data_IF_855630976208
#
_entry.id   IF_855630976208
#
_cell.length_a   1.000
_cell.length_b   1.000
_cell.length_c   1.000
_cell.angle_alpha   90.00
_cell.angle_beta   90.00
_cell.angle_gamma   90.00
#
_symmetry.space_group_name_H-M   'P 1'
#
loop_
_entity.id
_entity.type
_entity.pdbx_description
1 polymer ?
#
# COMPACT_ATOMS: atom_id res chain seq x y z
N UNK A 1 28.14 -34.19 -16.77
CA UNK A 1 29.38 -33.62 -16.91
C UNK A 1 30.32 -33.58 -16.09
N UNK A 2 30.98 -34.22 -15.59
CA UNK A 2 31.17 -33.96 -14.56
C UNK A 2 33.15 -33.40 -14.57
N UNK A 3 33.02 -32.48 -14.18
CA UNK A 3 34.58 -31.78 -14.42
C UNK A 3 35.41 -32.62 -13.17
N UNK A 4 36.53 -33.01 -13.62
CA UNK A 4 37.73 -33.30 -12.87
C UNK A 4 38.94 -32.38 -13.23
N UNK A 5 39.36 -31.80 -12.16
CA UNK A 5 40.30 -30.78 -11.99
C UNK A 5 41.38 -31.42 -12.14
N UNK A 6 42.03 -31.94 -12.74
CA UNK A 6 43.10 -33.56 -12.59
C UNK A 6 43.54 -32.56 -14.48
N UNK A 7 42.97 -32.46 -15.32
CA UNK A 7 43.56 -31.91 -16.56
C UNK A 7 44.25 -30.63 -16.09
N UNK A 8 45.85 -30.39 -16.32
CA UNK A 8 46.13 -28.64 -15.78
C UNK A 8 46.71 -28.49 -17.37
N UNK A 9 46.19 -29.29 -18.37
CA UNK A 9 47.44 -28.62 -19.63
C UNK A 9 45.54 -27.81 -20.14
N UNK A 10 46.12 -26.08 -20.00
CA UNK A 10 45.38 -25.47 -20.70
C UNK A 10 44.57 -24.26 -19.43
N UNK A 11 44.57 -24.56 -18.03
CA UNK A 11 44.26 -23.64 -17.51
C UNK A 11 44.76 -22.46 -16.38
N UNK A 12 44.43 -21.62 -16.75
CA UNK A 12 44.89 -19.97 -16.94
C UNK A 12 45.43 -19.98 -15.46
N UNK A 13 45.00 -20.63 -14.37
CA UNK A 13 45.60 -20.66 -13.17
C UNK A 13 46.37 -22.04 -12.89
N UNK A 14 47.59 -21.42 -13.45
CA UNK A 14 48.94 -22.40 -12.89
C UNK A 14 49.35 -21.83 -11.62
N UNK A 15 48.59 -21.95 -10.74
CA UNK A 15 49.21 -22.04 -9.13
C UNK A 15 48.57 -23.33 -8.57
N UNK A 16 49.01 -23.95 -7.63
CA UNK A 16 48.59 -25.37 -7.40
C UNK A 16 47.56 -24.81 -6.26
N UNK A 17 46.72 -25.77 -6.52
CA UNK A 17 45.27 -25.67 -5.15
C UNK A 17 45.51 -25.20 -4.01
N UNK A 18 46.77 -24.25 -2.95
CA UNK A 18 46.77 -24.44 -2.40
C UNK A 18 47.37 -22.90 -2.19
N UNK A 19 47.26 -21.68 -3.54
CA UNK A 19 47.89 -20.20 -3.57
C UNK A 19 46.57 -19.57 -3.57
N UNK A 20 45.26 -20.16 -3.63
CA UNK A 20 44.17 -19.11 -3.05
C UNK A 20 45.03 -18.74 -1.92
N UNK A 21 45.76 -17.96 -2.33
CA UNK A 21 46.11 -16.76 -0.94
C UNK A 21 44.06 -16.34 -0.47
N UNK A 22 43.69 -16.68 -0.15
CA UNK A 22 42.58 -15.47 0.54
C UNK A 22 43.48 -14.23 1.28
N UNK A 23 43.04 -13.37 -0.09
CA UNK A 23 43.29 -12.14 0.92
C UNK A 23 42.49 -12.11 1.76
N UNK A 24 43.07 -12.05 3.11
CA UNK A 24 42.46 -11.78 4.41
C UNK A 24 42.16 -10.39 3.88
N UNK A 25 40.80 -10.40 4.31
CA UNK A 25 39.78 -9.04 3.63
C UNK A 25 40.44 -8.23 4.28
N UNK A 26 41.16 -7.21 4.26
CA UNK A 26 42.13 -6.08 4.87
C UNK A 26 40.97 -5.17 5.12
N UNK A 27 40.17 -5.30 6.29
CA UNK A 27 39.10 -4.20 6.40
C UNK A 27 39.19 -3.26 5.78
N UNK A 28 38.38 -2.24 5.55
CA UNK A 28 38.66 -0.79 5.49
C UNK A 28 39.93 0.30 6.02
N UNK A 29 39.84 -0.20 7.70
CA UNK A 29 40.77 -0.62 8.80
C UNK A 29 42.08 -0.83 8.78
N UNK A 30 42.46 -1.76 8.17
CA UNK A 30 43.97 -2.05 8.19
C UNK A 30 44.57 -2.19 6.71
N UNK A 31 43.95 -1.46 5.58
CA UNK A 31 44.64 -0.96 4.37
C UNK A 31 46.03 0.11 5.05
N UNK A 32 46.92 -0.34 4.03
CA UNK A 32 48.12 0.96 4.48
C UNK A 32 48.45 0.99 2.81
N UNK A 33 48.54 2.24 2.51
CA UNK A 33 49.10 3.23 1.33
C UNK A 33 50.21 2.87 1.14
N UNK A 34 51.12 3.22 1.85
CA UNK A 34 52.58 3.43 2.02
C UNK A 34 53.35 2.95 0.86
N UNK A 35 52.61 1.65 0.38
CA UNK A 35 53.55 0.87 -0.64
C UNK A 35 52.50 1.13 -2.37
N UNK A 36 53.03 0.72 -3.42
CA UNK A 36 52.08 0.53 -4.17
C UNK A 36 51.53 -0.18 -4.59
N UNK A 37 51.78 -1.16 -3.79
CA UNK A 37 50.70 -2.65 -3.66
C UNK A 37 49.60 -2.57 -3.00
N UNK A 38 49.91 -2.08 -1.88
CA UNK A 38 48.94 -1.34 -0.68
C UNK A 38 48.00 -0.61 -1.41
N UNK A 39 48.26 0.01 -1.91
CA UNK A 39 47.45 1.43 -2.61
C UNK A 39 46.51 0.74 -3.78
N UNK A 40 47.24 -0.48 -4.39
CA UNK A 40 46.13 -1.14 -5.41
C UNK A 40 45.19 -1.41 -4.53
N UNK A 41 45.56 -2.47 -3.67
CA UNK A 41 44.44 -3.26 -2.64
C UNK A 41 43.74 -2.40 -2.07
N UNK A 42 44.21 -0.96 -1.70
CA UNK A 42 43.27 -0.49 -1.13
C UNK A 42 41.69 0.54 -2.11
N UNK A 43 42.34 0.73 -3.15
CA UNK A 43 41.36 0.63 -4.40
C UNK A 43 40.31 -0.28 -4.83
N UNK A 44 40.98 -1.53 -4.70
CA UNK A 44 39.83 -3.08 -4.53
C UNK A 44 38.86 -2.98 -3.59
N UNK A 45 39.29 -2.33 -2.19
CA UNK A 45 38.80 -3.10 -1.75
C UNK A 45 38.05 -1.69 -1.29
N UNK A 46 37.75 -0.39 -1.72
CA UNK A 46 36.78 0.76 -1.37
C UNK A 46 36.12 0.34 -2.91
N UNK A 47 36.35 -0.18 -3.57
CA UNK A 47 35.24 -0.38 -5.07
C UNK A 47 34.10 -1.43 -4.79
N UNK A 48 34.35 -2.30 -3.91
CA UNK A 48 33.96 -3.15 -3.33
C UNK A 48 32.88 -2.81 -2.40
N UNK A 49 33.53 -1.93 -1.32
CA UNK A 49 32.66 -1.41 -0.28
C UNK A 49 31.63 -0.31 -1.29
N UNK A 50 32.09 0.31 -1.99
CA UNK A 50 31.06 1.20 -2.84
C UNK A 50 30.31 0.45 -3.31
N UNK A 51 30.78 -0.90 -4.51
CA UNK A 51 29.35 -1.36 -4.97
C UNK A 51 28.31 -1.90 -4.12
N UNK A 52 28.87 -2.34 -2.51
CA UNK A 52 27.92 -2.53 -1.76
C UNK A 52 26.97 -1.55 -1.36
N UNK A 53 27.27 -0.42 -1.55
CA UNK A 53 26.30 0.75 -0.72
C UNK A 53 25.56 1.28 -1.78
N UNK A 54 25.98 1.23 -2.99
CA UNK A 54 25.25 1.30 -4.43
C UNK A 54 23.75 0.27 -4.37
N UNK A 55 24.72 -0.81 -4.21
CA UNK A 55 23.53 -2.35 -3.81
C UNK A 55 22.00 -1.86 -3.02
N UNK A 56 22.50 -1.31 -1.69
CA UNK A 56 21.77 -1.19 -1.09
C UNK A 56 21.16 0.29 -0.72
N UNK A 57 21.38 0.46 -1.39
CA UNK A 57 20.73 2.30 -2.26
C UNK A 57 19.93 1.92 -3.12
N UNK A 58 20.40 0.76 -4.41
CA UNK A 58 19.27 0.58 -5.41
C UNK A 58 18.02 -0.01 -4.42
N UNK A 59 18.53 -1.28 -3.42
CA UNK A 59 17.55 -1.88 -3.30
C UNK A 59 16.20 -0.62 -2.14
N UNK A 60 17.09 0.53 -1.31
CA UNK A 60 16.21 1.66 -1.01
C UNK A 60 15.42 2.29 -2.03
N UNK A 61 15.88 2.38 -3.07
CA UNK A 61 15.53 3.38 -4.08
C UNK A 61 14.18 2.23 -4.72
N UNK A 62 14.34 0.71 -5.03
CA UNK A 62 12.90 0.20 -4.91
C UNK A 62 11.87 -0.04 -4.18
N UNK A 63 12.50 0.17 -3.01
CA UNK A 63 11.54 -0.01 -1.76
C UNK A 63 10.50 1.37 -1.82
N UNK A 64 11.60 2.50 -1.92
CA UNK A 64 10.45 4.48 -1.87
C UNK A 64 9.35 4.05 -3.25
N UNK A 65 9.59 3.52 -4.14
CA UNK A 65 9.30 2.75 -5.59
C UNK A 65 7.94 2.72 -5.48
N UNK A 66 7.86 1.21 -4.49
CA UNK A 66 6.84 0.09 -4.05
C UNK A 66 6.18 1.08 -2.65
N UNK A 67 6.73 1.94 -2.37
CA UNK A 67 6.00 2.72 -1.17
C UNK A 67 5.16 4.09 -2.09
N UNK A 68 5.56 4.67 -3.12
CA UNK A 68 4.91 5.27 -4.12
C UNK A 68 3.46 5.15 -4.65
N UNK A 69 4.07 4.10 -5.09
CA UNK A 69 2.80 2.67 -5.87
C UNK A 69 1.84 2.25 -4.86
N UNK A 70 2.11 2.39 -3.42
CA UNK A 70 1.14 1.42 -2.32
C UNK A 70 0.41 2.77 -1.85
N UNK A 71 0.86 4.15 -1.92
CA UNK A 71 0.20 5.33 -1.15
C UNK A 71 -0.81 5.36 -2.32
N UNK A 72 -0.32 5.97 -3.64
CA UNK A 72 -0.88 6.07 -4.61
C UNK A 72 -2.60 5.18 -5.18
N UNK A 73 -2.29 3.92 -5.14
CA UNK A 73 -3.50 2.56 -4.97
C UNK A 73 -3.89 2.98 -3.54
N UNK A 74 -3.60 3.37 -2.24
CA UNK A 74 -4.00 3.07 -1.12
C UNK A 74 -5.27 4.70 -0.96
N UNK A 75 -4.56 5.55 -1.47
CA UNK A 75 -5.19 7.00 -2.09
C UNK A 75 -6.66 7.05 -2.88
N UNK A 76 -6.34 5.90 -3.76
CA UNK A 76 -7.52 5.59 -4.71
C UNK A 76 -8.63 4.78 -3.89
N UNK A 77 -8.44 4.11 -3.41
CA UNK A 77 -9.06 3.32 -2.80
C UNK A 77 -9.54 3.66 -1.45
N UNK A 78 -9.50 4.96 -0.48
CA UNK A 78 -9.76 5.36 0.20
C UNK A 78 -10.75 6.85 -0.42
N UNK A 79 -10.61 7.25 -1.46
CA UNK A 79 -11.48 7.97 -2.26
C UNK A 79 -12.76 7.52 -2.82
N UNK A 80 -12.45 5.96 -3.51
CA UNK A 80 -13.71 5.00 -3.86
C UNK A 80 -14.84 4.70 -2.52
N UNK A 81 -14.30 4.15 -1.27
CA UNK A 81 -14.63 4.12 -0.42
C UNK A 81 -15.52 5.19 0.53
N UNK A 82 -14.99 6.48 0.77
CA UNK A 82 -14.93 7.20 1.19
C UNK A 82 -16.75 8.01 0.62
N UNK A 83 -16.54 7.46 -1.29
CA UNK A 83 -17.99 8.26 -2.35
C UNK A 83 -18.87 7.14 -1.66
N UNK A 84 -18.43 5.37 -1.90
CA UNK A 84 -19.13 4.51 -1.70
C UNK A 84 -20.12 5.02 -0.55
N UNK A 85 -19.38 5.21 1.22
CA UNK A 85 -20.13 5.58 1.96
C UNK A 85 -20.88 6.51 1.90
N UNK A 86 -20.65 8.05 1.17
CA UNK A 86 -21.27 8.86 1.11
C UNK A 86 -22.86 8.38 0.69
N UNK A 87 -22.73 7.84 -0.78
CA UNK A 87 -23.44 7.05 -1.11
C UNK A 87 -24.66 6.31 -0.53
N UNK A 88 -24.12 5.44 0.45
CA UNK A 88 -25.18 4.59 1.33
C UNK A 88 -25.45 5.70 2.06
N UNK A 89 -25.28 6.36 2.94
CA UNK A 89 -25.22 7.38 3.70
C UNK A 89 -26.17 8.83 3.39
N UNK A 90 -26.11 8.78 1.86
CA UNK A 90 -26.64 9.84 1.42
C UNK A 90 -28.59 9.12 0.94
N UNK A 91 -28.52 7.73 0.36
CA UNK A 91 -29.59 6.87 0.18
C UNK A 91 -30.53 6.68 1.30
N UNK A 92 -29.47 6.12 2.59
CA UNK A 92 -30.10 6.06 3.74
C UNK A 92 -31.24 7.16 4.08
N UNK A 93 -30.59 8.68 4.18
CA UNK A 93 -31.00 9.71 4.93
C UNK A 93 -32.39 10.05 4.26
N UNK A 94 -32.12 9.92 2.81
CA UNK A 94 -32.74 10.13 1.59
C UNK A 94 -34.21 9.22 2.11
N UNK A 95 -33.85 7.72 2.43
CA UNK A 95 -35.08 7.41 2.92
C UNK A 95 -35.66 7.67 3.98
N UNK A 96 -34.92 8.04 5.10
CA UNK A 96 -35.54 8.47 6.52
C UNK A 96 -36.50 9.61 6.27
N UNK A 97 -35.49 10.41 5.15
CA UNK A 97 -36.89 11.75 5.08
C UNK A 97 -38.05 11.79 4.66
N UNK A 98 -38.06 10.73 3.74
CA UNK A 98 -39.46 10.18 3.11
C UNK A 98 -40.27 9.40 3.97
N UNK A 99 -39.51 8.64 4.80
CA UNK A 99 -40.73 8.30 5.77
C UNK A 99 -41.55 8.87 6.46
N UNK A 100 -40.35 10.04 7.32
CA UNK A 100 -40.40 10.99 8.15
C UNK A 100 -41.68 12.04 7.62
N UNK A 101 -41.81 12.15 6.35
CA UNK A 101 -42.74 13.39 5.58
C UNK A 101 -43.65 12.03 5.39
N UNK A 102 -43.74 11.30 4.94
CA UNK A 102 -45.13 10.44 5.10
C UNK A 102 -45.65 10.15 6.03
N UNK A 103 -44.76 10.48 7.58
CA UNK A 103 -45.46 9.91 8.88
C UNK A 103 -46.23 11.15 9.02
N UNK A 104 -45.28 12.35 8.71
CA UNK A 104 -46.50 13.62 8.80
C UNK A 104 -47.55 14.01 8.05
N UNK A 105 -47.20 13.66 6.99
CA UNK A 105 -48.70 13.89 6.28
C UNK A 105 -49.45 12.99 6.64
N UNK A 106 -49.66 11.59 7.44
CA UNK A 106 -50.28 10.34 7.88
C UNK A 106 -51.05 11.08 8.92
N UNK A 107 -50.15 11.78 9.90
CA UNK A 107 -50.63 12.30 11.15
C UNK A 107 -51.41 13.81 10.64
N UNK A 108 -51.18 14.13 9.50
CA UNK A 108 -52.03 15.68 9.32
C UNK A 108 -53.26 14.89 8.69
N UNK A 109 -53.41 14.43 7.86
CA UNK A 109 -54.99 13.46 6.96
C UNK A 109 -55.53 12.95 7.98
N UNK A 110 -54.73 12.17 9.55
CA UNK A 110 -55.18 11.42 10.38
C UNK A 110 -55.90 12.44 11.05
N UNK A 111 -55.92 13.91 11.39
CA UNK A 111 -56.66 14.37 12.02
C UNK A 111 -57.36 14.99 11.14
N UNK A 112 -57.63 15.31 9.69
CA UNK A 112 -58.50 15.99 8.90
C UNK A 112 -59.52 14.73 8.88
N UNK A 113 -59.04 13.88 8.38
CA UNK A 113 -60.22 11.89 8.36
C UNK A 113 -60.96 12.47 9.47
N UNK A 114 -59.72 12.49 11.15
CA UNK A 114 -61.12 12.49 11.97
C UNK A 114 -62.28 13.65 12.04
N UNK A 115 -61.56 14.71 11.97
CA UNK A 115 -62.20 16.03 12.06
C UNK A 115 -63.75 15.60 11.02
N UNK A 116 -63.44 15.11 9.63
CA UNK A 116 -64.68 14.99 8.55
C UNK A 116 -65.49 13.59 8.97
N UNK A 117 -64.89 12.69 9.51
CA UNK A 117 -65.38 11.22 10.34
C UNK A 117 -66.18 11.96 11.47
N UNK A 118 -65.88 13.21 12.56
CA UNK A 118 -66.74 13.46 13.37
C UNK A 118 -68.05 14.18 12.76
N UNK A 119 -67.73 14.99 11.75
CA UNK A 119 -68.95 15.83 10.85
C UNK A 119 -70.22 15.15 10.28
N UNK A 120 -69.80 13.78 9.68
CA UNK A 120 -70.80 13.00 9.05
C UNK A 120 -71.61 12.23 10.19
N UNK A 121 -71.63 11.77 11.40
CA UNK A 121 -72.71 11.53 12.01
C UNK A 121 -73.48 12.66 12.21
N UNK A 122 -73.28 14.19 12.50
CA UNK A 122 -74.02 15.03 12.54
C UNK A 122 -75.30 15.29 11.70
N UNK A 123 -74.44 15.43 10.49
CA UNK A 123 -75.42 15.53 9.06
C UNK A 123 -76.19 14.57 8.88
N UNK A 124 -76.13 12.98 9.20
CA UNK A 124 -76.53 12.02 9.36
C UNK A 124 -78.21 12.62 10.15
N UNK A 125 -77.87 12.63 11.80
CA UNK A 125 -78.75 13.44 12.36
C UNK A 125 -79.32 14.41 11.88
N UNK A 126 -79.00 15.34 10.87
CA UNK A 126 -79.84 16.02 10.83
C UNK A 126 -81.03 16.06 9.39
N UNK A 127 -80.87 14.86 9.12
CA UNK A 127 -81.62 14.31 8.11
C UNK A 127 -83.06 13.37 8.22
N UNK A 128 -82.68 13.10 9.96
CA UNK A 128 -83.58 12.39 10.62
C UNK A 128 -84.96 13.25 11.39
N UNK A 129 -84.39 14.32 11.18
CA UNK A 129 -85.59 15.92 11.96
C UNK A 129 -86.22 15.99 10.44
#
# INVERSE_FOLDING_TARGET
VSSNVADSAGSVIDGGAGDITSSDAETVNAIDISTVDGAQKAIDVIDKALGTIDSERGDLGAVQNRFESTIANLKNISENVSAARSRILDADIAQETSNMTKHNILQQAGVSILAQANQAPQMALSLLR
#
